data_IF_318196859759
#
_entry.id   IF_318196859759
#
_cell.length_a   1.000
_cell.length_b   1.000
_cell.length_c   1.000
_cell.angle_alpha   90.00
_cell.angle_beta   90.00
_cell.angle_gamma   90.00
#
_symmetry.space_group_name_H-M   'P 1'
#
loop_
_entity.id
_entity.type
_entity.pdbx_description
1 polymer ?
#
# COMPACT_ATOMS: atom_id res chain seq x y z
N UNK A 1 17.00 10.27 18.19
CA UNK A 1 18.13 9.15 19.45
C UNK A 1 16.79 8.61 19.79
N UNK A 2 16.97 7.04 19.55
CA UNK A 2 15.84 6.10 20.72
C UNK A 2 16.57 5.90 22.02
N UNK A 3 16.01 6.54 22.91
CA UNK A 3 16.35 6.41 24.35
C UNK A 3 16.22 4.76 25.06
N UNK A 4 17.54 4.35 25.17
CA UNK A 4 18.06 3.16 25.79
C UNK A 4 17.21 2.97 26.92
N UNK A 5 16.30 1.50 27.04
CA UNK A 5 16.06 0.87 28.12
C UNK A 5 15.19 -0.25 28.07
N UNK A 6 14.54 -0.31 27.20
CA UNK A 6 13.91 -1.67 26.67
C UNK A 6 14.94 -2.31 25.16
N UNK A 7 15.05 -3.96 25.80
CA UNK A 7 15.89 -4.49 24.56
C UNK A 7 14.76 -5.10 23.84
N UNK A 8 14.42 -4.22 22.37
CA UNK A 8 13.43 -4.86 21.70
C UNK A 8 13.78 -6.52 21.17
N UNK A 9 13.01 -7.10 21.44
CA UNK A 9 12.75 -8.44 21.19
C UNK A 9 12.45 -8.38 19.58
N UNK A 10 11.91 -8.34 18.97
CA UNK A 10 11.58 -7.87 17.34
C UNK A 10 10.90 -6.84 16.87
N UNK A 11 10.81 -6.49 15.82
CA UNK A 11 10.13 -5.43 14.51
C UNK A 11 8.67 -6.26 13.61
N UNK A 12 8.20 -5.28 13.88
CA UNK A 12 7.16 -5.29 13.16
C UNK A 12 6.90 -4.11 12.43
N UNK A 13 6.55 -4.33 11.02
CA UNK A 13 6.27 -3.31 9.36
C UNK A 13 5.09 -3.64 9.14
N UNK A 14 4.75 -2.58 8.33
CA UNK A 14 3.35 -2.15 7.95
C UNK A 14 3.71 -2.89 6.69
N UNK A 15 4.01 -3.82 6.21
CA UNK A 15 4.33 -4.31 4.39
C UNK A 15 3.31 -5.81 5.18
N UNK A 16 2.59 -6.14 3.83
CA UNK A 16 1.63 -7.30 3.76
C UNK A 16 2.55 -8.68 3.63
N UNK A 17 2.01 -9.41 5.07
CA UNK A 17 2.67 -10.73 5.50
C UNK A 17 1.89 -11.61 4.24
N UNK A 18 0.82 -11.36 3.47
CA UNK A 18 0.61 -12.24 2.63
C UNK A 18 0.82 -11.53 1.27
N UNK A 19 1.15 -11.89 0.02
CA UNK A 19 1.15 -11.11 -1.45
C UNK A 19 -0.13 -11.77 -2.17
N UNK A 20 -0.75 -10.86 -2.37
CA UNK A 20 -1.59 -11.33 -3.52
C UNK A 20 -1.24 -12.10 -4.82
N UNK A 21 -1.55 -13.28 -4.75
CA UNK A 21 -1.43 -14.14 -6.27
C UNK A 21 -2.05 -12.89 -7.12
N UNK A 22 -1.71 -13.53 -8.69
CA UNK A 22 -1.89 -12.61 -9.95
C UNK A 22 -3.61 -13.02 -9.90
N UNK A 23 -3.94 -14.17 -9.70
CA UNK A 23 -5.56 -14.32 -9.74
C UNK A 23 -6.28 -13.73 -8.68
N UNK A 24 -5.92 -13.32 -7.11
CA UNK A 24 -6.17 -12.23 -6.26
C UNK A 24 -6.40 -11.01 -6.97
N UNK A 25 -5.13 -10.54 -7.72
CA UNK A 25 -5.39 -9.18 -8.36
C UNK A 25 -6.18 -9.44 -9.36
N UNK A 26 -6.30 -10.37 -10.28
CA UNK A 26 -7.04 -10.33 -11.07
C UNK A 26 -8.90 -10.63 -10.80
N UNK A 27 -9.29 -10.96 -9.73
CA UNK A 27 -10.53 -11.20 -8.93
C UNK A 27 -10.93 -9.86 -8.59
N UNK A 28 -9.61 -8.90 -7.81
CA UNK A 28 -9.72 -7.55 -7.15
C UNK A 28 -10.43 -6.55 -8.51
N UNK A 29 -9.66 -6.60 -9.45
CA UNK A 29 -9.98 -5.93 -10.97
C UNK A 29 -10.89 -6.23 -11.62
N UNK A 30 -11.36 -7.61 -11.41
CA UNK A 30 -12.95 -7.91 -11.62
C UNK A 30 -14.11 -7.22 -10.78
N UNK A 31 -14.02 -7.27 -9.53
CA UNK A 31 -15.11 -7.01 -8.76
C UNK A 31 -14.67 -5.22 -8.85
N UNK A 32 -13.27 -4.89 -8.32
CA UNK A 32 -13.57 -3.49 -7.79
C UNK A 32 -12.67 -2.17 -9.41
N UNK A 33 -12.51 -2.28 -10.47
CA UNK A 33 -11.44 -2.45 -11.17
C UNK A 33 -11.32 -0.49 -11.00
N UNK A 34 -12.10 0.33 -10.43
CA UNK A 34 -11.70 1.47 -10.49
C UNK A 34 -10.53 2.15 -9.28
N UNK A 35 -10.66 0.53 -7.94
CA UNK A 35 -10.00 0.74 -7.31
C UNK A 35 -8.75 0.53 -7.69
N UNK A 36 -8.75 -1.07 -8.63
CA UNK A 36 -7.16 -1.33 -9.25
C UNK A 36 -6.78 0.15 -9.85
N UNK A 37 -7.19 1.01 -11.17
CA UNK A 37 -6.67 2.01 -11.79
C UNK A 37 -6.10 3.03 -10.58
N UNK A 38 -6.92 3.43 -9.34
CA UNK A 38 -6.58 4.16 -8.17
C UNK A 38 -5.11 3.55 -7.25
N UNK A 39 -5.04 2.42 -7.55
CA UNK A 39 -4.01 1.76 -7.16
C UNK A 39 -2.82 2.02 -7.99
N UNK A 40 -3.09 1.86 -9.22
CA UNK A 40 -1.98 2.65 -10.40
C UNK A 40 -1.67 3.35 -10.24
N UNK A 41 -2.75 4.38 -10.10
CA UNK A 41 -2.27 5.83 -9.88
C UNK A 41 -1.42 6.17 -8.68
N UNK A 42 -2.08 5.90 -7.67
CA UNK A 42 -1.21 5.70 -6.31
C UNK A 42 0.56 5.59 -5.83
N UNK A 43 0.48 3.97 -6.85
CA UNK A 43 1.92 3.72 -6.92
C UNK A 43 3.02 4.54 -7.73
N UNK A 44 2.04 5.11 -9.04
CA UNK A 44 2.77 5.90 -9.69
C UNK A 44 3.02 7.93 -9.50
N UNK A 45 2.41 7.85 -8.14
CA UNK A 45 2.31 8.82 -7.25
C UNK A 45 3.44 8.89 -6.35
N UNK A 46 3.17 7.64 -5.46
CA UNK A 46 4.21 7.65 -4.19
C UNK A 46 5.64 6.91 -4.40
N UNK A 47 5.67 5.70 -5.41
CA UNK A 47 6.37 4.92 -5.76
C UNK A 47 7.93 5.80 -5.97
N UNK A 48 7.47 7.29 -7.19
CA UNK A 48 8.68 7.90 -6.77
C UNK A 48 9.37 8.52 -6.18
N UNK A 49 8.39 9.12 -5.02
CA UNK A 49 8.79 10.18 -4.13
C UNK A 49 9.56 8.81 -2.93
N UNK A 50 9.30 7.63 -2.60
CA UNK A 50 9.83 6.46 -2.36
C UNK A 50 11.46 6.58 -2.40
N UNK A 51 11.51 6.57 -3.97
CA UNK A 51 12.51 5.63 -5.04
C UNK A 51 13.74 7.65 -4.62
N UNK A 52 13.44 8.32 -4.69
CA UNK A 52 13.92 9.62 -4.79
C UNK A 52 14.38 9.67 -3.41
N UNK A 53 13.87 9.12 -2.27
CA UNK A 53 14.22 9.36 -0.81
C UNK A 53 15.45 8.40 -0.49
N UNK A 54 14.60 7.28 -0.64
CA UNK A 54 15.43 6.22 -0.07
C UNK A 54 15.91 5.15 -1.12
N UNK A 55 16.11 5.91 -1.99
CA UNK A 55 16.70 4.90 -3.57
C UNK A 55 15.83 3.64 -3.99
N UNK A 56 15.02 3.32 -3.22
CA UNK A 56 13.87 2.33 -3.45
C UNK A 56 12.40 2.88 -3.27
N UNK A 57 11.52 1.80 -4.47
CA UNK A 57 9.85 2.12 -4.02
C UNK A 57 9.35 1.57 -2.99
N UNK A 58 10.22 1.72 -1.54
CA UNK A 58 9.50 1.50 -0.03
C UNK A 58 9.67 2.98 0.80
N UNK A 59 9.01 2.94 2.03
CA UNK A 59 9.33 3.52 2.99
C UNK A 59 10.34 3.62 3.52
N UNK A 60 10.92 4.81 4.10
CA UNK A 60 12.47 5.36 4.56
C UNK A 60 12.36 4.54 6.01
N UNK A 61 11.17 4.55 6.89
CA UNK A 61 11.24 3.77 8.84
C UNK A 61 11.03 2.20 7.98
N UNK A 62 10.53 1.44 6.86
CA UNK A 62 10.62 -0.13 6.55
C UNK A 62 11.87 -0.49 6.17
N UNK A 63 12.66 0.32 5.42
CA UNK A 63 14.00 0.62 4.80
C UNK A 63 15.20 0.70 6.13
N UNK A 64 14.90 1.27 7.28
CA UNK A 64 15.73 1.93 8.59
C UNK A 64 15.63 0.83 9.31
N UNK A 65 14.22 0.39 9.46
CA UNK A 65 14.31 -1.06 10.17
C UNK A 65 14.95 -2.45 9.93
N UNK A 66 14.85 -2.47 8.54
CA UNK A 66 15.06 -3.31 7.83
C UNK A 66 16.44 -3.85 8.05
N UNK A 67 17.35 -2.47 8.00
CA UNK A 67 18.41 -2.05 8.54
C UNK A 67 18.90 -2.74 9.17
N UNK A 68 18.56 -2.05 10.47
CA UNK A 68 18.86 -2.17 11.77
C UNK A 68 18.75 -4.10 12.50
N UNK A 69 17.37 -4.21 12.24
CA UNK A 69 17.30 -5.40 12.24
C UNK A 69 18.22 -6.52 11.79
N UNK A 70 19.00 -6.47 10.80
CA UNK A 70 19.77 -7.13 9.91
C UNK A 70 21.20 -6.74 10.64
N UNK A 71 21.33 -5.32 11.11
CA UNK A 71 22.71 -5.32 11.99
C UNK A 71 22.49 -5.86 13.37
N UNK A 72 21.08 -6.07 14.10
CA UNK A 72 21.72 -6.62 15.33
C UNK A 72 20.61 -7.90 15.49
N UNK A 73 20.92 -8.38 14.45
CA UNK A 73 20.48 -9.68 14.31
C UNK A 73 18.66 -9.91 15.30
N UNK A 74 18.26 -8.52 15.47
CA UNK A 74 16.92 -8.89 15.84
C UNK A 74 15.70 -9.34 14.57
N UNK A 75 14.84 -10.57 14.90
CA UNK A 75 13.67 -10.41 13.63
C UNK A 75 12.67 -9.65 13.24
N UNK A 76 12.19 -9.44 12.43
CA UNK A 76 11.41 -8.33 11.53
C UNK A 76 10.53 -8.99 10.71
N UNK A 77 9.50 -8.66 11.11
CA UNK A 77 7.95 -9.43 10.73
C UNK A 77 7.17 -8.74 9.95
N UNK A 78 6.36 -8.99 9.07
CA UNK A 78 5.17 -8.68 8.16
C UNK A 78 4.06 -8.83 8.51
N UNK A 79 3.31 -7.73 8.84
CA UNK A 79 1.96 -8.27 9.62
C UNK A 79 0.74 -7.49 8.86
N UNK A 80 0.97 -6.70 7.62
CA UNK A 80 -0.42 -6.01 7.37
C UNK A 80 -1.13 -6.79 6.40
N UNK A 81 -2.12 -7.06 5.95
CA UNK A 81 -3.24 -7.47 5.12
C UNK A 81 -2.61 -6.72 4.05
N UNK A 82 -2.90 -6.98 2.74
CA UNK A 82 -2.81 -6.33 1.71
C UNK A 82 -4.37 -5.73 1.44
N UNK A 83 -4.43 -4.47 0.95
CA UNK A 83 -6.00 -4.53 1.04
C UNK A 83 -7.00 -5.20 -0.21
N UNK A 84 -6.19 -5.20 -1.29
CA UNK A 84 -6.77 -6.19 -2.47
C UNK A 84 -7.21 -7.47 -1.98
N UNK A 85 -6.96 -8.27 -0.71
CA UNK A 85 -7.29 -9.69 -0.66
C UNK A 85 -8.51 -9.43 0.45
N UNK A 86 -9.20 -7.55 0.95
CA UNK A 86 -10.30 -7.67 1.11
C UNK A 86 -11.06 -6.75 0.59
N UNK A 87 -10.57 -6.26 -0.54
CA UNK A 87 -11.39 -5.55 -1.52
C UNK A 87 -12.25 -6.33 -2.64
N UNK A 88 -12.21 -8.03 -2.62
CA UNK A 88 -13.54 -8.84 -3.19
C UNK A 88 -14.38 -8.97 -1.88
N UNK A 89 -14.17 -8.94 -0.65
CA UNK A 89 -15.19 -9.10 -0.10
C UNK A 89 -16.24 -8.12 0.97
N UNK A 90 -15.84 -6.81 -0.06
CA UNK A 90 -16.80 -5.45 0.16
C UNK A 90 -17.79 -5.80 -1.01
N UNK A 91 -18.90 -4.96 -0.32
CA UNK A 91 -20.36 -5.16 -0.65
C UNK A 91 -20.06 -5.26 -2.19
N UNK A 92 -21.51 -5.96 -2.59
CA UNK A 92 -21.68 -5.81 -4.54
C UNK A 92 -22.33 -4.76 -4.80
N UNK A 93 -22.26 -3.80 -4.06
CA UNK A 93 -22.87 -2.13 -4.54
C UNK A 93 -21.16 -1.71 -4.64
N UNK A 94 -19.97 -1.87 -4.34
CA UNK A 94 -19.29 -1.40 -5.03
C UNK A 94 -18.62 -1.63 -6.22
N UNK A 95 -19.08 -3.17 -6.68
CA UNK A 95 -18.66 -3.94 -7.90
C UNK A 95 -19.71 -3.47 -8.45
N UNK A 96 -20.90 -2.78 -8.82
CA UNK A 96 -21.64 -2.47 -9.55
C UNK A 96 -20.94 -0.79 -9.72
N UNK A 97 -21.19 0.18 -8.72
CA UNK A 97 -20.41 1.50 -9.23
C UNK A 97 -19.24 1.66 -9.56
N UNK A 98 -18.21 0.52 -9.32
CA UNK A 98 -16.92 0.59 -10.02
C UNK A 98 -17.15 0.31 -11.92
N UNK A 99 -17.99 -1.07 -11.74
CA UNK A 99 -18.04 -1.15 -13.75
C UNK A 99 -18.86 0.31 -14.20
N UNK A 100 -20.31 0.86 -13.53
CA UNK A 100 -20.65 1.84 -14.00
C UNK A 100 -20.05 3.12 -14.53
N UNK A 101 -18.99 3.44 -12.89
CA UNK A 101 -18.03 4.33 -13.78
C UNK A 101 -17.22 4.30 -14.47
N UNK A 102 -16.81 2.88 -14.84
CA UNK A 102 -16.12 2.77 -16.61
C UNK A 102 -16.69 2.78 -17.17
N UNK A 103 -17.87 2.11 -17.32
CA UNK A 103 -18.94 2.09 -18.22
C UNK A 103 -19.49 3.53 -19.01
N UNK A 104 -19.38 4.47 -17.79
CA UNK A 104 -20.26 6.20 -18.26
C UNK A 104 -18.59 6.33 -19.47
N UNK A 105 -16.96 6.47 -18.59
CA UNK A 105 -16.16 7.11 -19.74
C UNK A 105 -16.12 5.52 -20.95
N UNK A 106 -15.86 4.69 -20.41
CA UNK A 106 -16.46 3.58 -22.11
C UNK A 106 -17.60 4.12 -22.96
N UNK A 107 -18.55 4.21 -22.81
CA UNK A 107 -19.49 4.47 -23.79
C UNK A 107 -19.20 6.30 -24.24
N UNK A 108 -18.86 6.92 -23.80
CA UNK A 108 -18.72 8.55 -24.13
C UNK A 108 -16.94 8.69 -24.99
N UNK A 109 -16.55 8.00 -24.27
CA UNK A 109 -14.71 8.18 -25.16
C UNK A 109 -14.52 6.99 -24.93
N UNK A 110 -14.37 5.74 -25.71
CA UNK A 110 -14.01 4.21 -25.59
C UNK A 110 -12.36 3.98 -25.69
N UNK A 111 -11.99 4.81 -26.98
CA UNK A 111 -10.37 4.88 -27.19
C UNK A 111 -9.87 5.32 -26.00
N UNK A 112 -10.05 6.54 -25.69
CA UNK A 112 -9.35 7.13 -24.53
C UNK A 112 -9.36 6.36 -23.53
N UNK A 113 -10.36 5.98 -23.19
CA UNK A 113 -10.74 5.19 -21.78
C UNK A 113 -9.58 4.06 -22.19
N UNK A 114 -9.55 3.75 -23.03
CA UNK A 114 -8.94 1.97 -23.38
C UNK A 114 -7.41 2.26 -23.46
N UNK A 115 -7.21 3.03 -24.26
CA UNK A 115 -5.45 3.72 -23.92
C UNK A 115 -4.95 4.15 -22.45
N UNK A 116 -5.95 5.15 -21.74
CA UNK A 116 -5.78 5.70 -20.15
C UNK A 116 -5.01 4.39 -19.26
N UNK A 117 -6.34 3.27 -19.73
CA UNK A 117 -5.93 1.74 -18.65
C UNK A 117 -5.34 0.80 -19.15
N UNK A 118 -5.02 0.64 -20.30
CA UNK A 118 -3.44 0.23 -20.84
C UNK A 118 -2.25 0.62 -20.46
N UNK A 119 -2.27 1.90 -20.60
CA UNK A 119 -0.96 2.82 -20.19
C UNK A 119 -0.69 2.91 -18.22
N UNK A 120 -1.69 2.81 -17.43
CA UNK A 120 -1.62 3.04 -16.65
C UNK A 120 -1.32 1.43 -15.79
N UNK A 121 -1.99 0.40 -16.29
CA UNK A 121 -1.55 -0.95 -16.28
C UNK A 121 -0.08 -1.21 -16.41
N UNK A 122 0.66 -0.80 -17.66
CA UNK A 122 1.67 -0.73 -18.35
C UNK A 122 2.33 -0.15 -17.54
N UNK A 123 2.53 0.80 -17.36
CA UNK A 123 3.41 1.73 -16.69
C UNK A 123 3.57 1.42 -14.97
N UNK A 124 2.57 0.79 -14.58
CA UNK A 124 2.38 0.43 -13.30
C UNK A 124 3.01 -1.21 -12.95
N UNK A 125 2.79 -2.01 -14.30
CA UNK A 125 4.09 -3.19 -14.43
C UNK A 125 4.90 -3.20 -14.22
N UNK A 126 5.55 -2.19 -15.31
CA UNK A 126 7.02 -1.62 -15.35
C UNK A 126 7.61 -1.03 -14.22
N UNK A 127 6.80 -0.32 -12.81
CA UNK A 127 7.57 0.25 -11.76
C UNK A 127 7.33 -1.09 -11.07
N UNK A 128 6.64 -1.90 -11.17
CA UNK A 128 6.46 -3.50 -9.80
C UNK A 128 7.52 -3.92 -10.16
N UNK A 129 7.70 -3.90 -11.75
CA UNK A 129 8.90 -5.20 -12.14
C UNK A 129 10.50 -4.59 -11.98
N UNK A 130 10.41 -3.40 -11.78
CA UNK A 130 11.25 -2.81 -11.40
C UNK A 130 11.56 -2.80 -9.44
N UNK A 131 11.00 -2.59 -8.86
CA UNK A 131 10.99 -3.14 -7.66
C UNK A 131 10.91 -4.22 -7.41
N UNK A 132 10.68 -5.73 -7.90
CA UNK A 132 10.29 -7.40 -7.61
C UNK A 132 12.17 -7.55 -8.23
N UNK A 133 12.56 -6.98 -9.56
CA UNK A 133 14.03 -6.99 -9.52
C UNK A 133 15.03 -6.29 -8.78
N UNK A 134 14.78 -5.45 -7.83
CA UNK A 134 15.95 -4.66 -7.09
C UNK A 134 16.93 -3.74 -8.33
N UNK A 135 16.08 -3.06 -9.11
CA UNK A 135 17.05 -2.43 -9.93
C UNK A 135 17.73 -1.62 -9.43
N UNK A 136 18.80 -1.23 -9.77
CA UNK A 136 19.86 -0.05 -9.62
C UNK A 136 19.06 1.06 -10.19
N UNK A 137 18.44 0.91 -11.50
CA UNK A 137 17.44 2.40 -11.74
C UNK A 137 16.20 3.05 -11.20
N UNK A 138 16.16 1.72 -10.09
CA UNK A 138 14.77 2.35 -9.17
C UNK A 138 14.69 4.22 -8.99
N UNK A 139 15.72 4.35 -8.55
CA UNK A 139 15.85 5.89 -8.14
C UNK A 139 15.81 6.78 -9.57
N UNK A 140 16.22 5.94 -10.42
CA UNK A 140 16.31 7.07 -11.79
C UNK A 140 15.35 7.15 -12.88
N UNK A 141 14.70 5.88 -12.89
CA UNK A 141 13.35 5.58 -13.98
C UNK A 141 11.72 5.89 -12.98
N UNK A 142 12.07 5.63 -11.60
CA UNK A 142 10.43 5.65 -11.21
C UNK A 142 9.95 6.74 -11.14
N UNK A 143 10.56 8.18 -10.95
CA UNK A 143 9.82 9.60 -11.60
C UNK A 143 9.38 9.71 -13.19
N UNK A 144 10.51 9.21 -13.66
CA UNK A 144 10.44 9.00 -15.19
C UNK A 144 9.19 8.33 -15.60
N UNK A 145 8.58 7.12 -15.41
CA UNK A 145 7.99 6.43 -15.34
C UNK A 145 6.45 6.59 -14.69
N UNK A 146 6.24 7.03 -13.38
CA UNK A 146 5.49 7.71 -12.60
C UNK A 146 5.10 8.90 -12.99
N UNK A 147 5.67 9.85 -12.43
CA UNK A 147 5.15 10.94 -12.56
C UNK A 147 5.05 11.89 -14.53
N UNK A 148 5.77 11.04 -14.60
CA UNK A 148 6.20 11.59 -16.35
C UNK A 148 4.92 10.83 -16.96
N UNK A 149 4.76 9.78 -16.70
CA UNK A 149 3.35 8.91 -16.89
C UNK A 149 2.16 9.76 -16.59
N UNK A 150 2.19 10.44 -15.39
CA UNK A 150 1.15 11.00 -15.05
C UNK A 150 0.69 12.49 -15.83
N UNK A 151 1.44 12.85 -16.19
CA UNK A 151 2.05 14.22 -16.93
C UNK A 151 1.33 14.17 -17.93
N UNK A 152 1.94 12.64 -18.73
CA UNK A 152 1.40 12.64 -20.12
C UNK A 152 -0.04 12.28 -19.90
N UNK A 153 -0.58 11.37 -19.29
CA UNK A 153 -1.91 11.31 -19.25
C UNK A 153 -2.91 12.43 -18.92
N UNK A 154 -2.63 13.18 -18.27
CA UNK A 154 -2.92 14.41 -17.71
C UNK A 154 -3.06 15.83 -18.88
N UNK A 155 -2.14 15.78 -19.85
CA UNK A 155 -2.04 16.20 -20.91
C UNK A 155 -2.70 15.75 -22.48
N UNK A 156 -3.09 14.65 -22.08
CA UNK A 156 -3.57 14.01 -23.32
C UNK A 156 -5.32 14.15 -23.58
N UNK A 157 -5.53 15.02 -22.43
CA UNK A 157 -7.05 15.53 -22.31
C UNK A 157 -7.82 15.20 -21.36
N UNK A 158 -8.98 15.74 -21.12
CA UNK A 158 -10.16 15.45 -19.98
C UNK A 158 -10.29 13.90 -19.13
N UNK A 159 -10.73 13.02 -20.25
CA UNK A 159 -11.03 12.07 -19.79
C UNK A 159 -10.04 11.20 -19.29
N UNK A 160 -8.84 10.78 -19.54
CA UNK A 160 -7.36 10.49 -19.00
C UNK A 160 -7.93 11.19 -17.38
N UNK A 161 -7.50 12.39 -17.46
CA UNK A 161 -7.98 13.19 -16.05
C UNK A 161 -8.46 12.60 -15.23
N UNK A 162 -10.09 12.30 -15.58
CA UNK A 162 -11.43 12.52 -15.05
C UNK A 162 -10.87 10.32 -14.59
N UNK A 163 -10.84 9.63 -15.56
CA UNK A 163 -9.94 8.71 -14.91
C UNK A 163 -8.79 8.51 -14.18
N UNK A 164 -8.22 9.25 -13.79
CA UNK A 164 -6.82 9.32 -12.86
C UNK A 164 -7.83 9.30 -11.19
N UNK A 165 -8.61 10.68 -11.51
CA UNK A 165 -9.25 11.40 -10.14
C UNK A 165 -10.19 10.76 -9.60
N UNK A 166 -11.13 9.94 -10.55
CA UNK A 166 -12.19 8.94 -10.02
C UNK A 166 -11.52 7.72 -9.64
N UNK A 167 -10.44 7.43 -10.49
CA UNK A 167 -9.53 5.97 -9.50
C UNK A 167 -9.14 6.37 -8.08
N UNK A 168 -8.04 7.40 -8.44
CA UNK A 168 -8.04 7.71 -6.70
C UNK A 168 -8.56 7.91 -6.10
N UNK A 169 -9.85 8.44 -6.12
CA UNK A 169 -10.91 8.84 -5.15
C UNK A 169 -11.35 7.22 -4.67
N UNK A 170 -11.89 6.25 -5.51
CA UNK A 170 -12.28 5.16 -5.47
C UNK A 170 -11.31 4.38 -4.58
N UNK A 171 -10.09 4.58 -4.90
CA UNK A 171 -9.22 3.88 -3.91
C UNK A 171 -8.49 4.35 -2.75
N UNK A 172 -9.17 6.00 -2.30
CA UNK A 172 -8.74 6.59 -0.85
C UNK A 172 -9.99 5.67 -0.29
N UNK A 173 -11.31 5.61 -0.72
CA UNK A 173 -12.85 5.18 0.21
C UNK A 173 -12.54 4.14 0.38
N UNK A 174 -12.05 2.82 -0.83
CA UNK A 174 -11.83 1.91 -0.15
C UNK A 174 -10.77 1.39 1.02
N UNK A 175 -9.39 2.19 0.67
CA UNK A 175 -8.61 2.01 1.86
C UNK A 175 -8.84 2.15 3.03
N UNK A 176 -9.85 3.13 3.10
CA UNK A 176 -10.73 4.41 4.51
C UNK A 176 -11.68 2.50 4.82
N UNK A 177 -12.46 2.35 4.22
CA UNK A 177 -13.31 1.39 4.64
C UNK A 177 -12.49 -0.52 4.98
N UNK A 178 -11.08 -0.05 4.61
CA UNK A 178 -10.41 -1.25 4.97
C UNK A 178 -9.58 -1.23 5.88
N UNK A 179 -9.74 0.13 6.77
CA UNK A 179 -8.62 0.70 7.34
C UNK A 179 -8.51 -0.50 9.35
N UNK A 180 -9.92 -0.57 9.10
CA UNK A 180 -10.03 -1.03 10.86
C UNK A 180 -10.11 -2.50 11.04
N UNK A 181 -10.38 -3.20 9.86
CA UNK A 181 -9.85 -4.81 10.00
C UNK A 181 -8.64 -4.42 9.53
N UNK A 182 -7.87 -4.07 8.31
CA UNK A 182 -6.58 -4.01 8.91
C UNK A 182 -5.79 -3.75 9.87
N UNK A 183 -6.12 -2.79 10.86
CA UNK A 183 -5.39 -2.66 12.28
C UNK A 183 -6.09 -4.33 13.37
N UNK A 184 -7.26 -4.30 12.76
CA UNK A 184 -7.59 -5.64 13.94
C UNK A 184 -6.53 -7.12 13.65
N UNK A 185 -6.49 -6.76 11.84
CA UNK A 185 -5.66 -8.07 11.53
C UNK A 185 -4.29 -7.94 12.27
N UNK A 186 -3.36 -6.75 11.89
CA UNK A 186 -2.09 -6.79 12.26
C UNK A 186 -1.93 -6.57 13.64
N UNK A 187 -2.74 -5.98 14.61
CA UNK A 187 -2.42 -6.29 16.06
C UNK A 187 -2.65 -7.88 16.03
N UNK A 188 -3.45 -9.02 15.35
CA UNK A 188 -3.91 -9.99 15.65
C UNK A 188 -2.36 -10.56 15.87
N UNK A 189 -1.74 -10.14 14.51
CA UNK A 189 -0.81 -11.35 14.28
C UNK A 189 0.31 -10.92 14.82
N UNK A 190 0.35 -9.57 15.20
CA UNK A 190 1.82 -9.10 16.36
C UNK A 190 1.46 -10.34 17.66
N UNK A 191 0.20 -9.76 18.02
CA UNK A 191 -0.18 -10.41 19.60
C UNK A 191 -0.08 -12.22 19.27
N UNK A 192 -0.72 -12.80 18.37
CA UNK A 192 -0.02 -14.20 17.85
C UNK A 192 1.66 -14.67 17.83
N UNK A 193 2.55 -13.81 17.42
CA UNK A 193 3.25 -14.12 17.31
C UNK A 193 4.83 -13.73 18.77
N UNK A 194 4.01 -13.06 18.86
CA UNK A 194 4.79 -11.97 20.56
C UNK A 194 4.16 -13.17 21.76
N UNK A 195 3.16 -14.01 21.71
CA UNK A 195 2.85 -14.93 23.32
C UNK A 195 3.80 -16.29 22.40
N UNK A 196 3.40 -16.61 21.11
CA UNK A 196 4.39 -17.95 20.41
C UNK A 196 6.11 -17.68 20.91
N UNK A 197 6.62 -16.56 20.85
CA UNK A 197 8.00 -16.37 21.48
C UNK A 197 8.17 -15.93 22.37
N UNK A 198 7.41 -15.63 23.19
CA UNK A 198 7.48 -14.99 24.51
C UNK A 198 7.97 -13.37 24.08
N UNK A 199 7.36 -12.83 23.41
CA UNK A 199 8.68 -11.71 23.49
C UNK A 199 7.52 -10.87 24.58
N UNK A 200 9.22 -9.65 25.08
CA UNK A 200 8.42 -9.21 25.99
C UNK A 200 7.91 -7.35 25.64
N UNK A 201 8.96 -6.94 24.70
CA UNK A 201 9.29 -5.39 24.33
C UNK A 201 9.67 -5.79 22.25
N UNK A 202 8.17 -4.70 22.02
CA UNK A 202 8.52 -5.00 20.27
C UNK A 202 7.88 -3.57 19.43
N UNK A 203 8.41 -3.57 18.78
CA UNK A 203 8.56 -2.46 17.90
C UNK A 203 7.65 -2.61 17.02
N UNK A 204 6.91 -1.78 16.94
CA UNK A 204 5.55 -1.99 15.71
C UNK A 204 5.61 -0.61 14.78
N UNK A 205 5.98 -0.77 13.36
CA UNK A 205 6.86 0.78 12.75
C UNK A 205 5.10 0.35 11.65
N UNK A 206 4.05 1.57 11.59
CA UNK A 206 2.86 1.71 10.63
C UNK A 206 2.95 3.19 10.18
N UNK A 207 2.15 3.11 9.59
CA UNK A 207 1.61 4.90 8.65
C UNK A 207 0.89 5.25 10.01
N UNK A 208 0.74 7.30 9.62
CA UNK A 208 0.31 7.78 10.61
C UNK A 208 -1.38 6.94 10.96
N UNK A 209 -1.96 6.75 9.60
CA UNK A 209 -3.27 6.66 9.49
C UNK A 209 -3.71 5.33 10.47
N UNK A 210 -2.83 4.40 10.84
CA UNK A 210 -3.15 2.68 11.63
C UNK A 210 -2.90 3.25 12.82
N UNK A 211 -2.20 4.06 13.34
CA UNK A 211 -1.34 4.41 14.78
C UNK A 211 -2.74 4.34 15.86
N UNK A 212 -3.62 5.50 15.86
CA UNK A 212 -4.58 5.61 16.38
C UNK A 212 -5.40 4.60 17.05
N UNK A 213 -6.09 3.73 16.11
CA UNK A 213 -6.09 2.63 15.66
C UNK A 213 -5.56 1.48 16.25
N UNK A 214 -4.55 1.04 15.93
CA UNK A 214 -3.82 -0.20 16.59
C UNK A 214 -3.63 -0.01 18.21
N UNK A 215 -2.68 1.49 18.46
CA UNK A 215 -3.06 1.68 20.10
C UNK A 215 -4.40 1.17 20.56
N UNK A 216 -5.37 1.29 20.13
CA UNK A 216 -6.78 1.17 20.63
C UNK A 216 -6.83 -0.29 20.89
N UNK A 217 -6.70 -1.18 19.82
CA UNK A 217 -6.25 -2.82 19.85
C UNK A 217 -5.60 -2.78 20.30
N UNK A 218 -4.74 -2.87 20.32
CA UNK A 218 -3.17 -3.26 21.43
C UNK A 218 -3.89 -3.10 22.94
N UNK A 219 -4.47 -1.70 23.70
CA UNK A 219 -4.64 -1.90 24.58
C UNK A 219 -5.83 -2.33 25.11
N UNK A 220 -6.65 -2.64 23.98
CA UNK A 220 -8.47 -3.22 24.54
C UNK A 220 -7.92 -4.88 24.98
N UNK A 221 -6.67 -5.22 24.50
CA UNK A 221 -5.77 -6.79 24.47
C UNK A 221 -5.06 -7.23 25.77
N UNK A 222 -4.75 -5.89 26.27
CA UNK A 222 -3.87 -5.81 27.52
C UNK A 222 -2.45 -5.19 27.51
N UNK A 223 -1.84 -4.66 26.34
CA UNK A 223 -0.78 -4.03 26.23
C UNK A 223 -0.50 -3.32 26.48
N UNK A 224 0.66 -2.09 27.09
CA UNK A 224 1.47 -1.23 27.35
C UNK A 224 1.45 -0.31 25.85
N UNK A 225 0.92 0.75 25.32
CA UNK A 225 1.86 1.03 24.16
C UNK A 225 2.73 2.66 24.29
N UNK A 226 3.29 2.42 23.77
CA UNK A 226 4.28 3.85 23.83
C UNK A 226 4.62 4.40 22.22
N UNK A 227 3.86 5.48 22.17
CA UNK A 227 3.91 5.81 20.82
C UNK A 227 5.15 7.14 20.56
N UNK A 228 6.06 6.93 19.44
CA UNK A 228 7.10 8.05 19.14
C UNK A 228 6.80 8.23 17.84
N UNK A 229 6.59 9.21 17.55
CA UNK A 229 6.28 10.42 16.19
C UNK A 229 7.09 10.84 15.85
N UNK A 230 7.53 10.70 14.83
CA UNK A 230 8.67 11.54 13.89
C UNK A 230 8.37 12.31 12.77
N UNK A 231 7.47 12.76 13.18
CA UNK A 231 6.51 13.87 11.96
C UNK A 231 7.94 15.06 11.92
#
# INVERSE_FOLDING_TARGET
MLSTNASIDAYYLELPAERPTLLQYGLAAVHHPLYVLGMCVSQMLYGPIYAVRSGRQCAVEVSAVTDVASETSIPSERIDTHPSLLVPRLSSLWTVLSWIGIGIFAFFAPIATGRTVALLLLITASLVAMFRRRSTFERALSPVLGWGGLILLLVTGPVPTAVILVGLAAHGLVLRQTLERRNEDMVARTVEDVTEHGYRNVCVVVGAKHLEGMVREFEARGFDVAVADFS
#
